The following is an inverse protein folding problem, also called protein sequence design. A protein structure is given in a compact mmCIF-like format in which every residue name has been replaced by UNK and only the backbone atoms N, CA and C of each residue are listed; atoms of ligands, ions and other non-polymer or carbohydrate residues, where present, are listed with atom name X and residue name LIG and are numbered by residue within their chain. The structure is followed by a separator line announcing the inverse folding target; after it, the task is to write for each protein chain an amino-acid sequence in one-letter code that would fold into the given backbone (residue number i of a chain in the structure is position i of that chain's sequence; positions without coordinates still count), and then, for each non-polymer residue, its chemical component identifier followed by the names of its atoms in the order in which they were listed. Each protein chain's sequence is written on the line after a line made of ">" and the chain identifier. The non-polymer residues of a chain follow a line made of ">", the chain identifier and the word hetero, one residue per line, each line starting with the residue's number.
data_IF_922495944016
#
_entry.id   IF_922495944016
#
_cell.length_a   1.000
_cell.length_b   1.000
_cell.length_c   1.000
_cell.angle_alpha   90.00
_cell.angle_beta   90.00
_cell.angle_gamma   90.00
#
_symmetry.space_group_name_H-M   'P 1'
#
loop_
_entity.id
_entity.type
_entity.pdbx_description
1 polymer ?
#
# COMPACT_ATOMS: atom_id res chain seq x y z
N UNK A 1 15.38 15.76 -38.54
CA UNK A 1 15.10 16.88 -37.74
C UNK A 1 15.97 16.75 -36.19
N UNK A 2 16.65 18.02 -36.44
CA UNK A 2 17.17 18.15 -34.79
C UNK A 2 15.97 18.76 -34.20
N UNK A 3 15.82 18.12 -32.64
CA UNK A 3 14.90 19.17 -32.15
C UNK A 3 15.60 20.60 -31.76
N UNK A 4 14.31 21.58 -32.54
CA UNK A 4 14.85 23.11 -31.78
C UNK A 4 14.81 23.29 -30.54
N UNK A 5 15.57 23.61 -29.87
CA UNK A 5 15.85 24.27 -28.87
C UNK A 5 14.63 24.62 -28.17
N UNK A 6 13.45 24.51 -27.29
CA UNK A 6 12.27 25.35 -26.92
C UNK A 6 12.93 26.45 -26.36
N UNK A 7 13.94 26.24 -25.25
CA UNK A 7 13.66 27.74 -24.46
C UNK A 7 14.66 28.62 -25.86
N UNK A 8 15.47 28.57 -26.01
CA UNK A 8 16.32 29.43 -27.32
C UNK A 8 14.85 29.81 -28.39
N UNK A 9 13.53 29.35 -28.80
CA UNK A 9 12.19 29.78 -29.56
C UNK A 9 11.72 30.58 -28.20
N UNK A 10 11.41 30.44 -27.59
CA UNK A 10 11.18 30.79 -26.39
C UNK A 10 11.40 32.42 -26.08
N UNK A 11 12.79 32.45 -26.17
CA UNK A 11 13.79 33.61 -26.28
C UNK A 11 13.73 34.63 -27.66
N UNK A 12 13.74 33.48 -28.34
CA UNK A 12 14.01 34.82 -29.90
C UNK A 12 12.46 35.02 -29.71
N UNK A 13 11.33 34.62 -29.56
CA UNK A 13 9.94 35.04 -29.63
C UNK A 13 10.14 36.90 -28.71
N UNK A 14 10.21 36.09 -27.29
CA UNK A 14 10.59 36.97 -26.49
C UNK A 14 11.77 38.33 -27.10
N UNK A 15 12.26 38.07 -27.40
CA UNK A 15 13.08 39.27 -27.49
C UNK A 15 12.63 39.94 -28.31
N UNK A 16 11.76 39.72 -29.76
CA UNK A 16 11.34 40.09 -30.98
C UNK A 16 10.36 40.88 -30.17
N UNK A 17 9.35 39.86 -29.18
CA UNK A 17 8.45 41.14 -29.04
C UNK A 17 8.73 42.17 -27.74
N UNK A 18 9.88 42.02 -27.16
CA UNK A 18 10.13 43.04 -26.22
C UNK A 18 10.46 44.29 -26.74
N UNK A 19 11.74 43.88 -27.70
CA UNK A 19 12.00 45.41 -28.29
C UNK A 19 11.37 45.93 -29.47
N UNK A 20 10.24 45.52 -29.28
CA UNK A 20 9.17 46.60 -30.22
C UNK A 20 8.55 47.16 -28.88
N UNK A 21 9.07 47.25 -27.37
CA UNK A 21 8.15 47.90 -26.38
C UNK A 21 9.17 48.62 -25.85
N UNK A 22 10.45 47.68 -25.96
CA UNK A 22 11.55 48.77 -24.90
C UNK A 22 12.36 49.07 -25.74
N UNK A 23 13.20 49.91 -24.99
CA UNK A 23 14.45 51.10 -25.51
C UNK A 23 15.57 50.56 -24.71
N UNK A 24 15.28 50.38 -23.26
CA UNK A 24 16.40 50.66 -22.52
C UNK A 24 17.17 49.08 -22.37
N UNK A 25 18.37 49.12 -22.66
CA UNK A 25 18.85 47.78 -23.03
C UNK A 25 19.22 46.65 -21.49
N UNK A 26 19.16 47.58 -20.66
CA UNK A 26 19.37 46.74 -18.95
C UNK A 26 17.99 46.21 -18.93
N UNK A 27 16.84 46.76 -19.33
CA UNK A 27 15.81 46.46 -19.06
C UNK A 27 15.09 45.03 -19.51
N UNK A 28 15.67 45.41 -20.72
CA UNK A 28 15.10 44.12 -22.18
C UNK A 28 16.19 42.91 -21.38
N UNK A 29 17.48 42.83 -21.17
CA UNK A 29 18.06 42.04 -20.51
C UNK A 29 17.93 41.23 -19.62
N UNK A 30 16.85 42.05 -18.33
CA UNK A 30 17.01 41.39 -16.72
C UNK A 30 15.32 40.76 -18.06
N UNK A 31 14.76 40.79 -18.48
CA UNK A 31 13.37 40.24 -18.79
C UNK A 31 13.75 39.44 -19.29
N UNK A 32 14.95 38.79 -19.87
CA UNK A 32 15.73 37.94 -20.31
C UNK A 32 15.90 36.78 -19.99
N UNK A 33 16.54 37.21 -18.70
CA UNK A 33 17.17 35.96 -18.27
C UNK A 33 16.22 35.52 -17.06
N UNK A 34 15.33 36.39 -16.93
CA UNK A 34 14.23 35.86 -16.21
C UNK A 34 13.06 35.18 -17.18
N UNK A 35 13.32 34.93 -18.14
CA UNK A 35 12.39 33.98 -18.59
C UNK A 35 12.33 32.27 -17.96
N UNK A 36 11.36 31.68 -17.77
CA UNK A 36 10.81 30.44 -17.12
C UNK A 36 12.29 29.48 -17.86
N UNK A 37 12.44 28.11 -16.81
CA UNK A 37 13.76 27.76 -17.31
C UNK A 37 13.10 26.14 -17.33
N UNK A 38 11.88 26.21 -16.70
CA UNK A 38 10.77 25.02 -16.90
C UNK A 38 9.38 24.93 -16.64
N UNK A 39 9.14 24.20 -17.61
CA UNK A 39 7.45 23.86 -17.42
C UNK A 39 7.16 22.30 -17.88
N UNK A 40 6.14 21.88 -17.89
CA UNK A 40 5.97 20.78 -18.81
C UNK A 40 4.95 21.07 -19.84
N UNK A 41 5.82 20.25 -20.92
CA UNK A 41 4.90 20.08 -22.14
C UNK A 41 4.37 18.70 -22.22
N UNK A 42 3.06 18.36 -23.05
CA UNK A 42 2.50 17.13 -23.62
C UNK A 42 1.13 17.46 -24.54
N UNK A 43 1.13 16.65 -25.35
CA UNK A 43 0.08 16.44 -26.50
C UNK A 43 0.42 18.78 -26.99
N UNK A 44 -0.81 19.45 -27.14
CA UNK A 44 -0.98 20.60 -27.65
C UNK A 44 -0.93 21.55 -26.23
N UNK A 45 -0.35 21.16 -24.62
CA UNK A 45 -0.38 22.16 -23.79
C UNK A 45 0.98 22.00 -23.65
N UNK A 46 0.91 23.16 -22.64
CA UNK A 46 2.42 23.89 -21.70
C UNK A 46 1.71 24.32 -20.63
N UNK A 47 2.04 23.78 -18.94
CA UNK A 47 2.12 23.77 -17.87
C UNK A 47 3.43 24.55 -17.53
N UNK A 48 3.16 25.84 -17.31
CA UNK A 48 3.95 27.15 -16.80
C UNK A 48 4.05 26.71 -14.93
N UNK A 49 5.27 26.64 -14.59
CA UNK A 49 5.70 26.60 -13.08
C UNK A 49 4.85 28.47 -12.68
N UNK A 50 4.37 27.77 -11.09
CA UNK A 50 3.53 29.33 -10.63
C UNK A 50 4.52 30.44 -10.49
N UNK A 51 5.95 30.35 -10.49
CA UNK A 51 6.45 31.35 -10.63
C UNK A 51 7.24 32.37 -11.78
N UNK A 52 5.89 31.41 -12.98
CA UNK A 52 6.60 32.16 -14.53
C UNK A 52 5.79 33.33 -14.09
N UNK A 53 6.41 34.36 -14.97
CA UNK A 53 5.83 36.03 -15.02
C UNK A 53 5.66 36.23 -13.82
N UNK A 54 5.25 36.11 -12.25
CA UNK A 54 4.77 36.58 -11.86
C UNK A 54 5.27 38.00 -10.87
N UNK A 55 6.72 38.20 -11.44
CA UNK A 55 7.58 39.08 -10.70
C UNK A 55 6.72 40.64 -11.28
N UNK A 56 7.20 41.16 -10.37
CA UNK A 56 6.33 43.15 -10.48
C UNK A 56 7.12 43.54 -11.97
N UNK A 57 7.98 43.34 -12.84
CA UNK A 57 8.54 44.32 -13.78
C UNK A 57 7.86 43.29 -15.21
N UNK A 58 7.13 42.00 -14.73
CA UNK A 58 6.14 41.60 -16.18
C UNK A 58 4.61 42.09 -16.33
N UNK A 59 4.41 43.14 -15.08
CA UNK A 59 2.63 43.66 -15.25
C UNK A 59 2.97 44.31 -16.16
N UNK A 60 3.58 45.34 -16.60
CA UNK A 60 3.28 46.40 -18.10
C UNK A 60 3.23 45.21 -19.01
N UNK A 61 3.61 44.55 -19.42
CA UNK A 61 3.83 43.50 -20.82
C UNK A 61 2.71 42.26 -20.76
N UNK A 62 2.45 41.41 -19.50
CA UNK A 62 1.12 41.08 -19.58
C UNK A 62 0.02 41.14 -20.50
N UNK A 63 -0.22 40.75 -21.32
CA UNK A 63 -1.35 40.75 -22.61
C UNK A 63 -1.78 39.23 -22.89
N UNK A 64 -2.93 39.37 -23.80
CA UNK A 64 -3.32 38.50 -24.95
C UNK A 64 -2.37 38.25 -25.71
N UNK A 65 -1.83 39.08 -26.31
CA UNK A 65 -0.72 38.94 -27.38
C UNK A 65 0.39 38.69 -27.05
N UNK A 66 0.79 38.97 -25.28
CA UNK A 66 2.21 38.67 -24.73
C UNK A 66 1.79 36.87 -24.32
N UNK A 67 0.67 36.35 -24.24
CA UNK A 67 0.61 34.66 -23.74
C UNK A 67 0.44 34.29 -25.29
N UNK A 68 -0.14 34.90 -25.99
CA UNK A 68 -0.01 34.40 -28.04
C UNK A 68 1.21 33.73 -28.28
N UNK A 69 1.82 35.08 -28.05
CA UNK A 69 3.24 34.88 -28.15
C UNK A 69 4.53 33.67 -27.88
N UNK A 70 4.03 33.54 -26.44
CA UNK A 70 4.48 32.46 -25.61
C UNK A 70 3.89 31.10 -26.44
N UNK A 71 3.05 31.40 -26.42
CA UNK A 71 1.76 29.93 -26.69
C UNK A 71 2.88 29.49 -28.08
N UNK A 72 2.38 30.55 -29.07
CA UNK A 72 3.18 30.15 -30.47
C UNK A 72 4.61 29.88 -30.64
N UNK A 73 5.42 30.18 -29.53
CA UNK A 73 6.87 29.63 -29.77
C UNK A 73 7.13 28.32 -29.06
N UNK A 74 5.88 28.23 -28.11
CA UNK A 74 6.02 26.80 -27.60
C UNK A 74 5.60 25.77 -28.47
N UNK A 75 4.76 26.26 -29.29
CA UNK A 75 3.78 25.11 -30.69
C UNK A 75 2.78 25.07 -29.85
N UNK A 76 1.69 25.37 -28.64
CA UNK A 76 1.12 24.83 -28.43
C UNK A 76 -0.09 25.80 -28.39
N UNK A 77 -1.78 25.16 -28.47
CA UNK A 77 -2.57 25.82 -28.06
C UNK A 77 -3.03 26.04 -26.90
N UNK A 78 -2.96 25.24 -25.94
CA UNK A 78 -2.96 25.50 -24.59
C UNK A 78 -1.81 25.65 -23.78
N UNK A 79 -1.80 27.05 -23.15
CA UNK A 79 -0.78 27.45 -22.49
C UNK A 79 -1.52 27.99 -20.89
N UNK A 80 -1.02 27.32 -19.62
CA UNK A 80 -1.67 27.55 -18.57
C UNK A 80 -0.59 27.55 -17.62
N UNK A 81 -0.81 28.19 -16.31
CA UNK A 81 -0.06 28.26 -15.14
C UNK A 81 -0.24 27.02 -14.05
N UNK A 82 0.69 26.60 -13.27
CA UNK A 82 0.18 26.24 -12.55
C UNK A 82 -0.17 26.66 -10.94
N UNK A 83 -1.10 26.43 -10.33
CA UNK A 83 -1.55 27.19 -9.09
C UNK A 83 -1.19 25.95 -8.00
N UNK A 84 -1.20 26.75 -6.86
CA UNK A 84 -1.33 25.50 -5.58
C UNK A 84 -2.38 24.81 -5.47
N UNK A 85 -2.00 23.30 -4.59
CA UNK A 85 -3.47 22.21 -4.72
C UNK A 85 -3.76 22.67 -3.20
N UNK A 86 -5.45 23.11 -3.33
CA UNK A 86 -6.15 23.89 -2.50
C UNK A 86 -7.28 22.39 -1.70
N UNK A 87 -7.45 22.44 -0.54
CA UNK A 87 -8.72 21.93 -0.03
C UNK A 87 -8.33 20.21 0.41
N UNK A 88 -9.28 19.25 1.16
CA UNK A 88 -9.45 18.31 1.05
C UNK A 88 -9.58 17.40 -0.01
N UNK A 89 -10.40 18.13 -1.02
CA UNK A 89 -10.58 17.20 -2.70
C UNK A 89 -9.12 17.33 -3.51
N UNK A 90 -8.25 18.28 -2.70
CA UNK A 90 -7.03 18.39 -3.40
C UNK A 90 -7.41 18.97 -5.43
N UNK A 91 -8.19 19.73 -4.85
CA UNK A 91 -8.34 20.62 -5.97
C UNK A 91 -7.24 21.66 -6.61
N UNK A 92 -7.45 21.52 -8.13
CA UNK A 92 -6.67 22.44 -8.88
C UNK A 92 -6.70 23.75 -9.65
N UNK A 93 -5.81 24.51 -9.02
CA UNK A 93 -5.87 26.09 -9.33
C UNK A 93 -5.20 26.52 -10.41
N UNK A 94 -4.78 25.46 -11.42
CA UNK A 94 -4.34 25.70 -12.44
C UNK A 94 -5.26 26.99 -13.25
N UNK A 95 -4.31 28.12 -14.03
CA UNK A 95 -4.52 29.20 -14.46
C UNK A 95 -4.49 28.73 -16.09
N UNK A 96 -5.69 29.07 -16.88
CA UNK A 96 -5.52 28.76 -17.92
C UNK A 96 -5.31 30.50 -18.77
N UNK A 97 -3.89 30.91 -19.39
CA UNK A 97 -3.63 32.04 -20.13
C UNK A 97 -3.92 32.18 -22.27
N UNK A 98 -3.66 30.97 -22.00
CA UNK A 98 -4.39 30.68 -23.56
C UNK A 98 -5.26 29.52 -23.90
N UNK A 99 -6.42 29.44 -24.49
CA UNK A 99 -7.13 28.60 -24.69
C UNK A 99 -8.30 28.46 -24.30
N UNK A 100 -9.48 28.16 -25.14
CA UNK A 100 -10.78 27.94 -24.83
C UNK A 100 -11.19 27.32 -23.89
N UNK A 101 -10.89 25.55 -24.02
CA UNK A 101 -11.27 24.39 -23.31
C UNK A 101 -9.67 24.17 -22.21
N UNK A 102 -10.10 23.18 -20.77
CA UNK A 102 -9.47 23.12 -20.16
C UNK A 102 -9.11 21.61 -19.55
N UNK A 103 -9.77 20.90 -20.51
CA UNK A 103 -10.17 19.32 -21.00
C UNK A 103 -8.74 18.91 -21.24
N UNK A 104 -7.91 17.97 -21.12
CA UNK A 104 -5.94 17.57 -21.44
C UNK A 104 -6.47 16.49 -21.90
N UNK A 105 -5.53 15.62 -22.49
CA UNK A 105 -5.10 14.28 -22.43
C UNK A 105 -3.36 14.12 -22.47
N UNK A 106 -3.54 13.20 -21.28
CA UNK A 106 -1.97 13.26 -21.01
C UNK A 106 -1.46 11.59 -21.23
N UNK A 107 -0.81 11.03 -22.39
CA UNK A 107 -0.50 9.74 -22.40
C UNK A 107 0.73 9.34 -21.70
N UNK A 108 0.79 8.32 -20.68
CA UNK A 108 1.83 7.83 -19.96
C UNK A 108 1.80 6.22 -20.02
N UNK A 109 2.83 5.51 -20.74
CA UNK A 109 3.33 3.99 -20.67
C UNK A 109 2.06 3.28 -21.39
N UNK A 110 1.59 4.29 -22.25
CA UNK A 110 0.29 3.51 -23.23
C UNK A 110 -0.98 4.01 -22.97
N UNK A 111 -1.19 4.58 -21.76
CA UNK A 111 -2.62 4.73 -21.02
C UNK A 111 -2.90 6.49 -21.38
N UNK A 112 -4.00 6.63 -21.11
CA UNK A 112 -4.03 8.12 -21.88
C UNK A 112 -5.30 8.36 -20.40
N UNK A 113 -4.30 9.77 -20.01
CA UNK A 113 -5.46 10.45 -18.80
C UNK A 113 -6.33 11.66 -19.36
N UNK A 114 -7.29 11.81 -19.64
CA UNK A 114 -8.14 12.48 -19.85
C UNK A 114 -8.95 13.20 -18.46
N UNK A 115 -8.48 14.68 -18.58
CA UNK A 115 -8.87 14.99 -16.94
C UNK A 115 -9.32 17.20 -17.55
N UNK A 116 -9.97 17.79 -16.84
CA UNK A 116 -9.96 19.17 -16.84
C UNK A 116 -8.82 19.49 -16.02
N UNK A 117 -7.99 20.14 -16.46
CA UNK A 117 -6.65 21.16 -15.98
C UNK A 117 -6.91 21.60 -14.60
N UNK A 118 -7.83 22.44 -15.08
CA UNK A 118 -8.64 23.26 -13.82
C UNK A 118 -9.09 22.85 -12.59
N UNK A 119 -9.75 21.55 -12.51
CA UNK A 119 -9.99 20.90 -11.87
C UNK A 119 -9.70 19.66 -11.10
N UNK A 120 -9.01 19.15 -11.98
CA UNK A 120 -7.91 17.96 -11.22
C UNK A 120 -6.80 17.66 -11.26
N UNK A 121 -5.73 17.57 -9.83
CA UNK A 121 -4.60 17.52 -10.37
C UNK A 121 -3.75 16.36 -10.98
N UNK A 122 -2.58 16.69 -11.35
CA UNK A 122 -2.16 15.45 -12.35
C UNK A 122 -0.32 15.60 -11.95
N UNK A 123 0.69 14.55 -11.45
CA UNK A 123 1.78 14.60 -10.45
C UNK A 123 2.46 14.40 -11.62
N UNK A 124 3.52 14.90 -12.55
CA UNK A 124 4.14 14.42 -13.67
C UNK A 124 5.35 13.61 -13.18
N UNK A 125 5.93 14.07 -11.92
CA UNK A 125 6.89 13.40 -10.61
C UNK A 125 6.59 12.26 -10.57
N UNK A 126 5.25 11.47 -10.29
CA UNK A 126 5.06 10.23 -10.42
C UNK A 126 4.87 8.94 -11.36
N UNK A 127 5.25 9.49 -12.69
CA UNK A 127 5.15 8.70 -13.37
C UNK A 127 5.97 7.74 -13.36
N UNK A 128 6.83 6.93 -12.84
CA UNK A 128 7.53 6.10 -12.85
C UNK A 128 6.99 4.91 -11.51
N UNK A 129 6.16 5.58 -10.83
CA UNK A 129 5.21 4.46 -9.29
C UNK A 129 3.96 4.35 -10.47
N UNK A 130 3.53 5.41 -11.06
CA UNK A 130 2.49 4.85 -11.90
C UNK A 130 2.24 3.82 -12.81
N UNK A 131 4.17 3.89 -13.51
CA UNK A 131 3.95 2.80 -14.34
C UNK A 131 4.23 1.32 -13.49
N UNK A 132 5.41 1.29 -12.38
CA UNK A 132 5.40 -0.32 -11.31
C UNK A 132 4.41 0.19 -10.43
N UNK A 133 3.20 0.70 -10.70
CA UNK A 133 1.48 -0.15 -10.48
C UNK A 133 1.34 -1.12 -11.40
N UNK A 134 0.94 -1.30 -12.63
CA UNK A 134 0.84 -2.00 -13.69
C UNK A 134 2.25 -2.95 -13.38
N UNK A 135 3.30 -2.97 -12.85
CA UNK A 135 4.32 -4.12 -13.10
C UNK A 135 3.91 -5.20 -11.58
N UNK A 136 3.35 -4.35 -10.61
CA UNK A 136 3.15 -4.98 -9.25
C UNK A 136 1.38 -5.68 -9.41
N UNK A 137 0.16 -5.11 -10.48
CA UNK A 137 -0.98 -5.79 -10.19
C UNK A 137 -0.27 -7.11 -11.00
N UNK A 138 -1.34 -8.23 -10.24
CA UNK A 138 -1.56 -9.25 -11.04
C UNK A 138 -2.80 -9.97 -11.62
N UNK A 139 -2.73 -10.82 -12.80
CA UNK A 139 -3.82 -11.39 -12.94
C UNK A 139 -4.45 -12.19 -12.14
N UNK A 140 -6.09 -11.73 -11.91
CA UNK A 140 -6.73 -12.44 -10.89
C UNK A 140 -6.81 -11.65 -9.85
N UNK A 141 -5.97 -10.80 -9.52
CA UNK A 141 -6.63 -10.06 -8.65
C UNK A 141 -7.60 -9.19 -8.37
N UNK A 142 -8.37 -9.02 -7.09
CA UNK A 142 -9.52 -7.65 -6.92
C UNK A 142 -8.60 -7.00 -6.21
N UNK A 143 -8.64 -5.52 -6.47
CA UNK A 143 -7.68 -4.77 -5.68
C UNK A 143 -8.70 -3.41 -5.61
N UNK A 144 -8.56 -2.69 -4.34
CA UNK A 144 -9.28 -1.36 -3.94
C UNK A 144 -8.33 -0.69 -3.97
N UNK A 145 -8.97 0.58 -4.62
CA UNK A 145 -7.98 1.88 -4.76
C UNK A 145 -8.98 3.04 -3.59
N UNK A 146 -8.43 3.55 -2.08
CA UNK A 146 -9.33 4.10 -1.86
C UNK A 146 -9.31 5.61 -1.73
N UNK A 147 -8.38 5.88 -3.09
CA UNK A 147 -7.86 7.60 -3.14
C UNK A 147 -7.56 7.26 -4.68
N UNK A 148 -8.43 7.16 -5.78
CA UNK A 148 -8.25 6.59 -6.91
C UNK A 148 -7.93 7.79 -8.05
N UNK A 149 -8.66 8.73 -7.48
CA UNK A 149 -8.52 10.15 -8.43
C UNK A 149 -9.46 10.16 -9.86
N UNK A 150 -8.28 10.27 -10.74
CA UNK A 150 -8.67 10.21 -12.17
C UNK A 150 -8.39 8.75 -12.74
N UNK A 151 -8.21 7.79 -11.50
CA UNK A 151 -7.28 6.62 -12.15
C UNK A 151 -5.85 6.62 -12.14
N UNK A 152 -4.83 7.44 -10.98
CA UNK A 152 -3.29 7.20 -11.49
C UNK A 152 -2.97 5.77 -11.33
N UNK A 153 -3.32 5.05 -10.60
CA UNK A 153 -2.70 3.65 -9.99
C UNK A 153 -3.38 2.92 -10.59
N UNK A 154 -4.69 2.74 -10.53
CA UNK A 154 -5.68 2.28 -10.92
C UNK A 154 -5.65 1.78 -12.55
N UNK A 155 -5.79 2.33 -13.35
CA UNK A 155 -5.75 2.63 -14.70
C UNK A 155 -4.12 1.06 -15.13
N UNK A 156 -3.09 2.17 -14.80
CA UNK A 156 -1.82 0.59 -14.83
C UNK A 156 -2.29 -0.38 -14.36
N UNK A 157 -2.96 -0.63 -13.15
CA UNK A 157 -2.58 -1.94 -13.10
C UNK A 157 -3.91 -2.63 -13.86
N UNK A 158 -5.17 -2.12 -14.00
CA UNK A 158 -5.78 -2.16 -15.55
C UNK A 158 -5.43 -2.77 -16.71
N UNK A 159 -4.65 -2.09 -17.54
CA UNK A 159 -3.65 -2.05 -18.28
C UNK A 159 -3.03 -2.87 -18.98
N UNK A 160 -1.86 -2.73 -17.86
CA UNK A 160 -0.41 -3.48 -17.85
C UNK A 160 -0.51 -4.63 -16.70
N UNK A 161 -1.35 -4.61 -15.45
CA UNK A 161 -1.38 -5.91 -14.54
C UNK A 161 -2.57 -6.59 -14.80
N UNK A 162 -3.19 -6.24 -15.83
CA UNK A 162 -4.93 -7.16 -16.16
C UNK A 162 -5.42 -7.58 -14.87
N UNK A 163 -5.26 -6.88 -13.63
CA UNK A 163 -5.94 -7.53 -12.73
C UNK A 163 -7.65 -7.37 -13.17
N UNK A 164 -8.00 -8.13 -11.99
CA UNK A 164 -9.33 -8.66 -12.41
C UNK A 164 -10.48 -7.95 -12.46
N UNK A 165 -10.45 -7.12 -11.16
CA UNK A 165 -11.36 -6.41 -11.11
C UNK A 165 -10.52 -4.87 -9.81
N UNK A 166 -11.35 -3.77 -10.50
CA UNK A 166 -10.58 -2.96 -9.30
C UNK A 166 -11.84 -1.89 -8.53
N UNK A 167 -11.78 -2.01 -7.25
CA UNK A 167 -13.26 -0.81 -6.78
C UNK A 167 -12.36 0.59 -6.80
N UNK A 168 -12.49 1.32 -7.28
CA UNK A 168 -12.15 2.97 -6.60
C UNK A 168 -12.61 3.61 -5.73
N UNK A 169 -12.65 3.99 -4.79
CA UNK A 169 -13.37 5.11 -4.03
C UNK A 169 -12.44 6.46 -4.10
N UNK A 170 -13.37 7.55 -4.54
CA UNK A 170 -13.71 9.03 -5.09
C UNK A 170 -14.63 10.05 -4.89
N UNK A 171 -14.29 10.89 -3.97
CA UNK A 171 -14.79 12.17 -3.70
C UNK A 171 -15.14 13.11 -4.52
N UNK A 172 -14.60 13.65 -5.59
CA UNK A 172 -14.16 14.50 -6.41
C UNK A 172 -15.38 14.36 -7.48
N UNK A 173 -16.27 15.24 -7.72
CA UNK A 173 -16.90 15.05 -8.69
C UNK A 173 -16.20 14.74 -10.18
N UNK A 174 -15.30 16.27 -10.10
CA UNK A 174 -14.51 15.83 -11.40
C UNK A 174 -13.85 14.90 -11.75
N UNK A 175 -13.13 14.14 -10.64
CA UNK A 175 -12.26 13.38 -10.12
C UNK A 175 -12.83 11.99 -11.24
N UNK A 176 -14.15 11.94 -10.84
CA UNK A 176 -14.97 10.94 -11.09
C UNK A 176 -15.40 10.84 -12.44
N UNK A 177 -15.84 12.42 -12.84
CA UNK A 177 -16.15 12.20 -14.26
C UNK A 177 -14.91 11.89 -15.38
N UNK A 178 -13.60 12.26 -14.74
CA UNK A 178 -12.31 12.06 -15.78
C UNK A 178 -12.10 10.44 -15.62
N UNK A 179 -12.40 9.54 -14.65
CA UNK A 179 -11.82 8.15 -13.82
C UNK A 179 -13.19 7.85 -15.23
N UNK A 180 -14.22 7.93 -15.36
CA UNK A 180 -15.57 7.30 -16.18
C UNK A 180 -14.85 7.35 -17.50
N UNK A 181 -14.41 8.72 -17.74
CA UNK A 181 -13.85 9.07 -19.50
C UNK A 181 -12.67 8.07 -19.59
N UNK A 182 -11.86 7.87 -18.43
CA UNK A 182 -10.54 7.48 -18.89
C UNK A 182 -10.26 5.92 -18.87
N UNK A 183 -11.30 5.60 -18.15
CA UNK A 183 -11.24 3.59 -18.19
C UNK A 183 -12.21 3.39 -19.26
N UNK A 184 -13.02 4.51 -19.85
CA UNK A 184 -13.70 4.03 -21.24
C UNK A 184 -12.48 4.19 -22.18
N UNK A 185 -11.78 5.06 -22.18
CA UNK A 185 -10.47 5.82 -23.30
C UNK A 185 -9.76 4.37 -23.43
N UNK A 186 -9.80 3.51 -22.30
CA UNK A 186 -8.39 2.81 -22.06
C UNK A 186 -9.65 1.26 -22.31
N UNK A 187 -10.41 1.28 -22.41
CA UNK A 187 -11.45 -0.14 -22.58
C UNK A 187 -11.14 -1.00 -21.53
N UNK A 188 -11.27 -0.39 -20.35
CA UNK A 188 -11.21 -1.27 -18.88
C UNK A 188 -12.28 -1.30 -17.80
N UNK A 189 -13.30 -0.39 -18.46
CA UNK A 189 -14.70 0.30 -17.99
C UNK A 189 -15.24 -1.04 -17.19
N UNK A 190 -15.42 -2.43 -17.57
CA UNK A 190 -15.89 -3.92 -17.23
C UNK A 190 -15.19 -3.99 -15.98
N UNK A 191 -14.33 -3.53 -16.12
CA UNK A 191 -13.43 -4.32 -14.93
C UNK A 191 -13.51 -3.46 -13.88
N UNK A 192 -13.63 -2.14 -13.31
CA UNK A 192 -13.81 -1.26 -12.67
C UNK A 192 -15.09 -0.62 -11.92
N UNK A 193 -15.52 -1.12 -10.92
CA UNK A 193 -16.36 -0.19 -9.94
C UNK A 193 -16.19 1.11 -9.31
N UNK A 194 -16.80 2.24 -9.54
CA UNK A 194 -16.33 3.30 -8.72
C UNK A 194 -17.54 3.63 -7.49
N UNK A 195 -16.72 3.63 -6.51
CA UNK A 195 -17.70 4.29 -5.66
C UNK A 195 -17.90 5.77 -5.72
N UNK A 196 -18.25 6.00 -5.03
CA UNK A 196 -18.92 7.79 -5.05
C UNK A 196 -18.72 8.16 -3.90
N UNK A 197 -17.72 8.71 -3.28
CA UNK A 197 -18.06 9.58 -1.82
C UNK A 197 -16.87 9.02 -1.15
N UNK A 198 -17.26 9.84 0.02
CA UNK A 198 -16.24 9.24 1.26
C UNK A 198 -16.49 7.71 1.57
N UNK A 199 -14.38 7.51 1.64
CA UNK A 199 -13.73 6.07 1.29
C UNK A 199 -14.27 5.15 2.72
N UNK A 200 -15.06 6.16 4.12
CA UNK A 200 -14.94 5.59 5.19
C UNK A 200 -16.53 5.38 5.21
N UNK A 201 -17.25 5.92 4.15
CA UNK A 201 -18.51 5.18 4.14
C UNK A 201 -18.64 4.16 2.86
N UNK A 202 -18.40 4.15 1.81
CA UNK A 202 -18.03 3.28 0.53
C UNK A 202 -17.78 2.08 0.72
N UNK A 203 -16.56 1.92 2.22
CA UNK A 203 -16.19 0.67 1.89
C UNK A 203 -16.52 -0.39 3.09
N UNK A 204 -17.52 0.09 3.57
CA UNK A 204 -18.54 -0.82 4.11
C UNK A 204 -18.99 -2.03 3.46
N UNK A 205 -19.30 -1.83 2.05
CA UNK A 205 -19.47 -2.78 0.87
C UNK A 205 -18.17 -3.74 0.46
N UNK A 206 -17.03 -3.47 1.05
CA UNK A 206 -15.45 -4.03 0.20
C UNK A 206 -14.66 -4.75 1.29
N UNK A 207 -15.40 -5.07 2.73
CA UNK A 207 -15.09 -5.78 3.47
C UNK A 207 -14.13 -7.04 3.23
N UNK A 208 -13.02 -7.72 2.78
CA UNK A 208 -12.63 -9.03 2.70
C UNK A 208 -12.67 -9.43 1.67
N UNK A 209 -12.84 -8.23 0.78
CA UNK A 209 -12.70 -8.77 -0.92
C UNK A 209 -11.21 -8.52 -1.89
N UNK A 210 -9.91 -8.02 -0.95
CA UNK A 210 -9.38 -7.34 -2.00
C UNK A 210 -7.88 -8.32 -1.70
N UNK A 211 -7.30 -8.56 -2.74
CA UNK A 211 -5.84 -9.21 -2.40
C UNK A 211 -5.09 -8.00 -2.37
N UNK A 212 -5.08 -6.74 -2.78
CA UNK A 212 -4.56 -6.09 -2.88
C UNK A 212 -5.21 -4.36 -2.48
N UNK A 213 -4.39 -3.52 -1.80
CA UNK A 213 -5.77 -1.94 -1.29
C UNK A 213 -4.26 -1.31 -2.00
N UNK A 214 -4.58 0.24 -2.68
CA UNK A 214 -3.79 1.22 -2.66
C UNK A 214 -4.15 2.41 -1.74
N UNK A 215 -3.13 2.79 -0.85
CA UNK A 215 -3.76 4.10 0.16
C UNK A 215 -2.99 4.90 -0.52
N UNK A 216 -3.43 5.92 -1.60
CA UNK A 216 -2.54 7.21 -2.67
C UNK A 216 -2.72 8.85 -2.03
N UNK A 217 -2.90 8.19 -0.83
CA UNK A 217 -3.26 9.88 -0.20
C UNK A 217 -2.09 10.39 0.32
N UNK A 218 -1.10 11.98 0.31
CA UNK A 218 -0.14 12.58 0.69
C UNK A 218 -1.38 13.49 1.52
N UNK A 219 -0.42 13.87 2.57
CA UNK A 219 0.64 13.85 3.12
C UNK A 219 0.61 12.60 3.91
N UNK A 220 -0.56 12.62 5.05
CA UNK A 220 -1.49 11.63 6.01
C UNK A 220 -2.40 10.80 5.07
N UNK A 221 -1.99 9.45 5.65
CA UNK A 221 -2.94 8.39 5.09
C UNK A 221 -3.68 7.54 6.27
N UNK A 222 -2.72 7.65 7.23
CA UNK A 222 -2.80 7.12 8.67
C UNK A 222 -4.18 6.38 9.20
N UNK A 223 -5.12 7.72 9.03
CA UNK A 223 -6.15 7.31 9.18
C UNK A 223 -7.73 6.48 8.32
N UNK A 224 -6.98 6.23 7.41
CA UNK A 224 -7.33 4.63 6.68
C UNK A 224 -7.19 3.50 6.53
N UNK A 225 -5.79 3.45 7.60
CA UNK A 225 -4.88 1.97 7.87
C UNK A 225 -6.16 1.02 7.87
N UNK A 226 -7.05 1.43 9.20
CA UNK A 226 -8.29 0.50 9.44
C UNK A 226 -9.21 -0.23 8.68
N UNK A 227 -9.29 0.88 7.04
CA UNK A 227 -9.99 0.86 5.98
C UNK A 227 -9.55 -0.03 4.78
N UNK A 228 -7.95 -0.24 4.74
CA UNK A 228 -7.24 -0.67 3.92
C UNK A 228 -7.35 -2.46 4.69
N UNK A 229 -6.50 -2.72 6.03
CA UNK A 229 -6.93 -4.11 5.91
C UNK A 229 -8.17 -4.38 6.06
N UNK A 230 -9.16 -3.31 6.89
CA UNK A 230 -10.80 -4.41 6.73
C UNK A 230 -10.87 -4.76 5.02
N UNK A 231 -10.46 -4.28 3.90
CA UNK A 231 -10.72 -4.40 2.78
C UNK A 231 -10.03 -5.54 2.14
N UNK A 232 -8.94 -6.08 2.76
CA UNK A 232 -8.45 -7.40 2.80
C UNK A 232 -8.84 -8.39 3.04
N UNK A 233 -8.99 -9.64 2.02
CA UNK A 233 -9.42 -11.06 2.23
C UNK A 233 -8.86 -11.60 3.14
N UNK A 234 -8.99 -12.33 3.46
CA UNK A 234 -8.79 -12.89 5.19
C UNK A 234 -7.27 -13.71 4.78
N UNK A 235 -7.24 -14.21 3.91
CA UNK A 235 -5.82 -14.72 4.08
C UNK A 235 -4.37 -13.87 3.91
N UNK A 236 -5.05 -12.19 4.06
CA UNK A 236 -4.24 -11.51 4.07
C UNK A 236 -4.27 -10.70 2.14
N UNK A 237 -3.17 -9.83 2.20
CA UNK A 237 -2.77 -9.40 0.66
C UNK A 237 -2.02 -8.09 0.99
N UNK A 238 -1.31 -7.36 -0.16
CA UNK A 238 -0.50 -6.22 -0.30
C UNK A 238 -1.45 -5.12 -0.02
N UNK A 239 -0.69 -4.12 0.97
CA UNK A 239 -1.10 -2.61 1.37
C UNK A 239 0.25 -1.52 0.62
N UNK A 240 -0.43 -1.18 -0.57
CA UNK A 240 0.40 -0.16 -1.04
C UNK A 240 0.26 1.65 -0.40
N UNK A 241 1.44 1.92 0.70
CA UNK A 241 1.12 2.88 1.30
C UNK A 241 1.65 3.92 0.91
N UNK A 242 1.21 5.06 0.92
CA UNK A 242 1.93 6.24 0.31
C UNK A 242 2.33 7.37 1.54
N UNK A 243 3.46 7.95 1.61
CA UNK A 243 3.60 8.43 2.51
C UNK A 243 4.90 9.73 2.00
N UNK A 244 5.17 10.94 3.21
CA UNK A 244 6.26 11.37 3.24
C UNK A 244 7.21 10.87 4.04
N UNK A 245 8.47 10.71 3.94
CA UNK A 245 9.75 10.26 4.99
C UNK A 245 10.62 11.43 4.46
N UNK A 246 11.57 11.48 5.96
CA UNK A 246 12.67 12.01 5.79
C UNK A 246 13.85 11.65 4.58
N UNK A 247 14.25 11.87 3.99
CA UNK A 247 15.17 11.97 2.89
C UNK A 247 16.46 11.05 3.66
N UNK A 248 16.53 10.31 2.98
CA UNK A 248 17.68 8.98 3.05
C UNK A 248 17.95 8.57 4.40
N UNK A 249 16.70 8.41 5.41
CA UNK A 249 16.74 7.90 6.55
C UNK A 249 15.18 7.07 6.59
N UNK A 250 14.53 5.97 5.94
CA UNK A 250 13.05 5.55 5.87
C UNK A 250 12.79 4.70 7.37
N UNK A 251 13.79 4.09 7.71
CA UNK A 251 13.29 3.06 8.89
C UNK A 251 12.86 3.52 9.68
N UNK A 252 12.83 4.17 10.22
CA UNK A 252 12.10 4.95 12.10
C UNK A 252 11.10 5.35 10.82
N UNK A 253 10.67 5.56 9.96
CA UNK A 253 9.37 5.66 9.55
C UNK A 253 8.21 4.94 9.06
N UNK A 254 9.36 3.99 8.08
CA UNK A 254 8.18 2.58 8.27
C UNK A 254 8.62 1.67 8.90
N UNK A 255 9.48 2.05 10.40
CA UNK A 255 9.01 1.01 11.40
C UNK A 255 7.31 1.39 12.32
N UNK A 256 6.94 3.00 12.11
CA UNK A 256 5.95 3.10 12.90
C UNK A 256 5.21 2.69 12.26
N UNK A 257 4.96 2.86 10.28
CA UNK A 257 4.04 2.97 10.03
C UNK A 257 3.73 1.51 9.81
N UNK A 258 4.48 0.31 10.36
CA UNK A 258 4.38 -1.36 10.78
C UNK A 258 3.66 -1.43 12.29
N UNK A 259 3.79 -0.71 13.33
CA UNK A 259 3.56 -0.98 14.64
C UNK A 259 2.47 -0.58 14.59
N UNK A 260 1.84 0.62 13.78
CA UNK A 260 0.41 1.25 13.60
C UNK A 260 -0.61 -0.14 13.00
N UNK A 261 -0.13 -0.10 12.03
CA UNK A 261 -1.20 -1.44 11.24
C UNK A 261 -1.10 -2.56 12.05
N UNK A 262 0.23 -2.94 13.35
CA UNK A 262 -0.10 -3.89 14.30
C UNK A 262 -1.10 -4.18 14.72
N UNK A 263 -1.08 -2.81 15.76
CA UNK A 263 -1.46 -2.39 16.74
C UNK A 263 -3.41 -2.23 16.20
N UNK A 264 -3.91 -2.18 15.35
CA UNK A 264 -5.00 -2.50 14.70
C UNK A 264 -5.20 -3.53 14.04
N UNK A 265 -4.44 -4.18 13.71
CA UNK A 265 -4.94 -6.10 13.40
C UNK A 265 -3.63 -7.02 13.75
N UNK A 266 -3.86 -6.95 15.41
CA UNK A 266 -2.51 -7.85 16.01
C UNK A 266 -2.76 -9.26 15.56
N UNK A 267 -3.86 -9.95 15.03
CA UNK A 267 -4.09 -11.56 13.95
C UNK A 267 -3.71 -11.54 13.22
N UNK A 268 -3.22 -10.64 12.56
CA UNK A 268 -2.30 -10.76 11.24
C UNK A 268 -1.04 -10.88 11.30
N UNK A 269 -0.02 -11.34 10.07
CA UNK A 269 1.20 -10.76 10.45
C UNK A 269 1.54 -9.85 9.27
N UNK A 270 1.63 -8.62 9.53
CA UNK A 270 2.34 -7.55 8.82
C UNK A 270 3.81 -7.19 8.98
N UNK A 271 4.45 -6.85 7.71
CA UNK A 271 5.96 -6.99 7.55
C UNK A 271 5.98 -5.90 6.56
N UNK A 272 6.64 -5.38 6.08
CA UNK A 272 7.59 -4.95 5.16
C UNK A 272 7.56 -5.78 3.62
N UNK A 273 7.13 -5.97 3.06
CA UNK A 273 7.09 -6.38 1.46
C UNK A 273 8.51 -5.76 0.35
N UNK A 274 8.28 -4.55 0.24
CA UNK A 274 9.22 -3.58 -0.38
C UNK A 274 9.19 -2.13 -0.15
N UNK A 275 10.43 -1.16 -0.18
CA UNK A 275 10.26 0.15 -0.07
C UNK A 275 10.34 1.03 -1.80
N UNK A 276 9.51 1.97 -2.02
CA UNK A 276 9.96 2.75 -2.68
C UNK A 276 10.18 4.01 -2.87
N UNK A 277 11.59 4.81 -3.20
CA UNK A 277 11.15 6.25 -3.12
C UNK A 277 10.87 7.22 -4.39
N UNK A 278 9.78 7.44 -4.54
CA UNK A 278 8.78 8.25 -5.86
C UNK A 278 9.30 9.14 -6.36
N UNK A 279 9.52 10.50 -5.18
CA UNK A 279 10.65 11.41 -5.73
C UNK A 279 10.73 12.54 -4.89
N UNK A 280 11.34 13.89 -4.69
CA UNK A 280 11.60 14.70 -3.66
C UNK A 280 10.17 15.41 -3.35
N UNK A 281 9.31 15.67 -2.40
CA UNK A 281 8.23 16.22 -2.30
C UNK A 281 8.71 17.83 -1.74
N UNK A 282 9.87 17.68 -0.62
CA UNK A 282 9.92 19.20 -0.34
C UNK A 282 11.61 18.71 0.24
N UNK A 283 12.30 20.02 0.62
CA UNK A 283 13.95 20.05 1.22
C UNK A 283 13.82 18.46 1.96
N UNK A 284 14.59 17.56 1.88
CA UNK A 284 14.64 16.80 3.44
C UNK A 284 13.41 15.80 3.17
N UNK A 285 12.48 15.87 2.20
CA UNK A 285 11.58 15.27 2.32
C UNK A 285 11.47 14.46 1.27
N UNK A 286 11.06 12.98 1.08
CA UNK A 286 10.98 12.36 0.25
C UNK A 286 9.49 12.08 0.03
N UNK A 287 8.86 11.63 -1.38
CA UNK A 287 7.48 10.86 -0.68
C UNK A 287 7.87 9.69 -1.51
N UNK A 288 7.00 8.63 -0.68
CA UNK A 288 7.88 7.48 -0.49
C UNK A 288 6.60 6.30 -0.73
N UNK A 289 6.91 4.93 -0.92
CA UNK A 289 5.44 3.96 -0.70
C UNK A 289 5.95 2.47 -0.30
N UNK A 290 5.36 2.42 0.69
CA UNK A 290 5.73 0.96 1.54
C UNK A 290 4.97 0.48 0.81
N UNK A 291 5.24 -0.95 0.42
CA UNK A 291 4.43 -2.33 0.30
C UNK A 291 4.44 -3.14 1.41
N UNK A 292 3.44 -3.02 1.74
CA UNK A 292 3.34 -3.81 3.28
C UNK A 292 2.63 -5.31 3.08
N UNK A 293 3.09 -6.53 3.41
CA UNK A 293 2.34 -7.66 2.65
C UNK A 293 1.61 -8.03 4.13
N UNK A 294 0.10 -8.73 4.21
CA UNK A 294 -0.14 -8.87 5.23
C UNK A 294 -0.61 -10.35 4.91
N UNK A 295 -0.78 -11.09 5.90
CA UNK A 295 -1.04 -12.27 5.68
C UNK A 295 -1.36 -12.86 7.38
N UNK A 296 -2.53 -14.14 7.34
CA UNK A 296 -2.57 -15.06 8.48
C UNK A 296 -1.15 -14.76 9.22
N UNK A 297 -1.43 -14.50 10.42
CA UNK A 297 -0.54 -15.27 11.31
C UNK A 297 -0.31 -16.51 11.61
N UNK A 298 0.56 -17.23 11.45
CA UNK A 298 1.27 -18.40 11.24
C UNK A 298 0.86 -19.10 12.82
N UNK A 299 0.23 -19.84 13.26
CA UNK A 299 0.31 -20.70 14.54
C UNK A 299 1.60 -21.12 15.04
N UNK A 300 2.66 -20.65 15.84
CA UNK A 300 3.04 -21.58 16.43
C UNK A 300 2.98 -22.63 17.61
N UNK A 301 4.03 -23.65 16.95
CA UNK A 301 3.58 -24.94 17.58
C UNK A 301 4.89 -25.54 18.21
N UNK A 302 4.63 -25.68 19.36
CA UNK A 302 6.29 -26.59 19.50
C UNK A 302 6.25 -27.94 20.23
N UNK A 303 6.32 -28.75 19.66
CA UNK A 303 6.06 -30.14 20.00
C UNK A 303 7.78 -30.99 20.84
N UNK A 304 7.09 -31.21 22.27
CA UNK A 304 8.44 -32.14 22.59
C UNK A 304 7.82 -33.72 22.72
N UNK A 305 8.58 -34.46 21.62
CA UNK A 305 8.44 -35.73 21.33
C UNK A 305 9.89 -36.31 20.62
N UNK A 306 9.85 -37.71 21.62
CA UNK A 306 11.13 -38.00 21.31
C UNK A 306 11.12 -39.51 20.20
N UNK A 307 9.88 -40.29 19.83
CA UNK A 307 9.66 -41.34 19.69
C UNK A 307 9.10 -41.14 18.47
N UNK A 308 8.32 -40.13 17.84
CA UNK A 308 7.39 -40.20 16.64
C UNK A 308 7.85 -38.67 16.17
N UNK A 309 8.11 -38.61 14.33
CA UNK A 309 7.99 -37.13 14.22
C UNK A 309 6.56 -36.82 14.40
N UNK A 310 6.17 -35.65 14.67
CA UNK A 310 5.04 -35.29 14.70
C UNK A 310 4.80 -34.27 13.67
N UNK A 311 5.30 -33.47 13.15
CA UNK A 311 4.90 -32.89 11.60
C UNK A 311 4.46 -33.70 10.57
N UNK A 312 5.27 -35.13 10.60
CA UNK A 312 5.13 -36.06 9.30
C UNK A 312 3.44 -36.89 9.89
N UNK A 313 3.51 -37.19 11.29
CA UNK A 313 2.32 -37.68 11.76
C UNK A 313 1.07 -36.82 11.49
N UNK A 314 1.44 -35.63 11.68
CA UNK A 314 0.27 -34.49 11.40
C UNK A 314 0.04 -34.59 9.87
N UNK A 315 0.74 -34.38 9.03
CA UNK A 315 0.69 -33.95 7.72
C UNK A 315 0.22 -35.70 7.14
N UNK A 316 0.47 -36.60 7.63
CA UNK A 316 -0.18 -38.19 7.08
C UNK A 316 -1.77 -38.14 7.77
N UNK A 317 -2.04 -37.38 8.62
CA UNK A 317 -3.71 -37.73 9.07
C UNK A 317 -4.08 -36.44 8.43
N UNK A 318 -3.71 -35.28 7.29
CA UNK A 318 -4.23 -34.70 6.60
C UNK A 318 -4.37 -33.02 7.34
N UNK A 319 -3.63 -33.06 8.54
CA UNK A 319 -3.25 -31.26 8.65
C UNK A 319 -2.26 -30.68 7.69
N UNK A 320 -3.06 -29.44 7.44
CA UNK A 320 -2.44 -27.97 6.55
C UNK A 320 -1.07 -27.47 7.87
N UNK A 321 -0.07 -28.10 7.51
CA UNK A 321 1.01 -26.97 8.41
C UNK A 321 1.21 -25.94 7.73
N UNK A 322 0.62 -25.43 6.12
CA UNK A 322 1.59 -24.33 5.94
C UNK A 322 1.17 -23.06 6.61
N UNK A 323 -0.86 -23.19 7.27
CA UNK A 323 -0.82 -22.03 8.48
C UNK A 323 0.21 -22.38 9.49
N UNK A 324 1.17 -23.12 9.92
CA UNK A 324 1.91 -23.13 11.35
C UNK A 324 3.66 -23.11 11.09
N UNK A 325 4.18 -22.52 12.02
CA UNK A 325 5.39 -22.68 12.35
C UNK A 325 5.64 -23.61 13.28
N UNK A 326 6.24 -24.81 12.82
CA UNK A 326 6.28 -26.34 13.78
C UNK A 326 7.59 -26.34 14.01
N UNK A 327 8.04 -26.28 15.44
CA UNK A 327 8.98 -26.73 16.27
C UNK A 327 9.07 -27.96 16.80
N UNK A 328 10.00 -28.85 16.31
CA UNK A 328 10.01 -30.36 17.23
C UNK A 328 11.46 -30.20 18.16
N UNK A 329 11.18 -30.55 19.26
CA UNK A 329 12.50 -31.20 20.55
C UNK A 329 12.41 -32.45 21.02
N UNK A 330 13.07 -33.18 20.11
CA UNK A 330 13.24 -34.69 20.54
C UNK A 330 13.80 -35.12 21.91
N UNK A 331 14.27 -33.90 23.35
CA UNK A 331 14.34 -34.09 24.52
C UNK A 331 14.05 -32.80 25.17
N UNK A 332 13.49 -32.49 26.24
CA UNK A 332 13.54 -31.69 27.18
C UNK A 332 14.11 -31.51 27.93
N UNK A 333 15.77 -30.86 27.30
CA UNK A 333 16.92 -30.07 27.36
C UNK A 333 16.60 -28.88 27.44
N UNK A 334 16.55 -28.12 28.74
CA UNK A 334 16.37 -26.55 28.71
C UNK A 334 15.17 -26.18 28.01
N UNK A 335 13.91 -27.06 28.10
CA UNK A 335 12.60 -26.47 27.93
C UNK A 335 12.13 -25.66 28.20
N UNK A 336 11.84 -25.31 29.09
CA UNK A 336 11.34 -23.75 29.58
C UNK A 336 11.88 -22.47 28.77
N UNK A 337 13.37 -22.29 28.53
CA UNK A 337 14.31 -21.87 27.84
C UNK A 337 13.74 -21.50 26.79
N UNK A 338 13.31 -22.70 25.81
CA UNK A 338 13.68 -23.23 24.35
C UNK A 338 11.67 -22.26 24.47
N UNK A 339 11.08 -22.61 25.06
CA UNK A 339 9.38 -22.40 25.00
C UNK A 339 9.28 -20.81 25.63
N UNK A 340 10.13 -20.30 26.46
CA UNK A 340 10.23 -18.79 26.15
C UNK A 340 10.73 -18.09 25.12
N UNK A 341 11.86 -18.64 24.22
CA UNK A 341 12.52 -18.13 23.06
C UNK A 341 11.54 -17.91 21.88
N UNK A 342 10.58 -19.81 21.60
CA UNK A 342 9.75 -19.68 20.86
C UNK A 342 8.33 -19.01 21.14
N UNK A 343 8.07 -18.86 22.40
CA UNK A 343 6.60 -18.27 22.73
C UNK A 343 5.39 -18.90 21.91
N UNK A 344 5.34 -20.25 22.22
CA UNK A 344 4.53 -21.08 21.03
C UNK A 344 2.70 -20.80 21.28
N UNK A 345 2.22 -21.13 20.40
CA UNK A 345 0.98 -20.79 20.62
C UNK A 345 0.18 -21.80 21.29
N UNK A 346 0.98 -23.31 20.70
CA UNK A 346 0.32 -24.72 20.72
C UNK A 346 1.44 -25.09 21.39
N UNK A 347 1.73 -25.77 22.56
CA UNK A 347 2.61 -26.44 22.96
C UNK A 347 2.31 -28.37 23.21
N UNK A 348 2.88 -29.02 22.79
CA UNK A 348 2.49 -30.44 22.69
C UNK A 348 3.60 -30.90 23.75
N UNK A 349 3.33 -31.77 24.49
CA UNK A 349 3.87 -32.85 25.48
C UNK A 349 3.84 -33.86 25.72
N UNK A 350 4.78 -34.87 24.79
CA UNK A 350 4.86 -35.96 25.39
C UNK A 350 5.03 -36.43 26.76
N UNK A 351 4.44 -36.84 27.29
CA UNK A 351 4.00 -37.72 28.77
C UNK A 351 5.34 -37.92 28.99
N UNK A 352 6.35 -38.70 28.28
CA UNK A 352 7.40 -39.79 28.97
C UNK A 352 8.63 -39.42 28.10
N UNK A 353 8.63 -38.59 27.28
CA UNK A 353 10.19 -37.61 26.56
C UNK A 353 11.27 -37.41 28.32
N UNK A 354 11.97 -37.81 27.92
CA UNK A 354 13.75 -37.53 28.36
C UNK A 354 14.07 -36.46 28.62
N UNK A 355 15.05 -35.60 29.14
CA UNK A 355 15.50 -36.16 30.29
C UNK A 355 14.66 -35.95 31.25
N UNK A 356 13.51 -35.12 31.54
CA UNK A 356 12.51 -35.07 32.09
C UNK A 356 11.23 -35.20 32.01
N UNK A 357 10.01 -35.47 31.97
CA UNK A 357 8.85 -36.37 31.42
C UNK A 357 7.97 -34.59 31.22
N UNK A 358 7.28 -34.76 29.36
CA UNK A 358 6.98 -34.31 29.78
C UNK A 358 5.20 -33.33 30.63
N UNK A 359 5.30 -34.19 31.69
CA UNK A 359 4.48 -34.50 32.96
C UNK A 359 5.39 -32.98 33.90
N UNK A 360 6.40 -33.09 34.24
CA UNK A 360 7.39 -32.37 34.45
C UNK A 360 7.59 -31.05 33.93
N UNK A 361 7.67 -30.80 32.42
CA UNK A 361 7.47 -30.03 31.77
C UNK A 361 6.84 -28.84 32.03
N UNK A 362 5.36 -29.40 32.06
CA UNK A 362 4.23 -28.72 32.09
C UNK A 362 3.91 -27.68 33.43
N UNK A 363 3.83 -28.77 34.49
CA UNK A 363 4.77 -28.16 35.97
C UNK A 363 5.57 -26.75 36.04
N UNK A 364 6.71 -27.05 35.24
CA UNK A 364 7.35 -25.75 34.99
C UNK A 364 6.92 -24.81 35.12
N UNK A 365 6.27 -25.06 33.35
CA UNK A 365 5.55 -24.19 32.49
C UNK A 365 4.36 -23.63 33.82
N UNK A 366 3.77 -24.25 34.27
CA UNK A 366 2.53 -23.77 34.78
C UNK A 366 3.42 -22.63 36.13
N UNK A 367 3.90 -22.96 36.94
CA UNK A 367 4.76 -22.47 37.83
C UNK A 367 5.73 -20.81 37.33
N UNK A 368 6.27 -20.82 35.79
CA UNK A 368 6.96 -20.16 35.30
C UNK A 368 5.47 -18.85 35.38
N UNK A 369 4.63 -19.41 34.54
CA UNK A 369 3.62 -18.98 34.61
C UNK A 369 3.37 -18.19 36.13
N UNK A 370 2.53 -18.54 36.39
CA UNK A 370 2.50 -18.27 37.82
C UNK A 370 3.47 -17.07 38.57
N UNK A 371 4.49 -17.40 38.36
CA UNK A 371 6.02 -16.22 38.97
C UNK A 371 5.60 -15.37 37.23
N UNK A 372 5.25 -15.33 36.86
CA UNK A 372 5.45 -14.18 35.52
C UNK A 372 6.13 -14.36 34.70
N UNK A 373 7.33 -15.16 34.99
CA UNK A 373 8.35 -15.47 34.58
C UNK A 373 8.10 -16.07 32.50
N UNK A 374 6.97 -16.61 32.18
CA UNK A 374 7.10 -16.89 31.21
C UNK A 374 5.03 -16.61 30.71
N UNK A 375 5.08 -16.47 29.54
CA UNK A 375 4.15 -16.01 29.07
C UNK A 375 3.18 -17.44 28.86
N UNK A 376 2.15 -18.09 29.66
CA UNK A 376 1.37 -19.66 28.83
C UNK A 376 1.41 -19.27 27.75
N UNK A 377 1.13 -20.19 27.13
CA UNK A 377 0.78 -20.81 25.66
C UNK A 377 -0.72 -20.84 25.23
N UNK A 378 -1.39 -20.23 24.13
CA UNK A 378 -1.98 -20.71 24.28
C UNK A 378 -3.37 -21.47 24.52
N UNK A 379 -2.75 -23.19 24.30
CA UNK A 379 -3.14 -24.18 24.34
C UNK A 379 -2.07 -25.26 24.40
N UNK A 380 -1.99 -25.87 25.48
CA UNK A 380 -1.22 -26.75 25.98
C UNK A 380 -1.97 -28.43 26.13
N UNK A 381 -1.05 -29.08 25.36
CA UNK A 381 -1.62 -30.86 24.72
C UNK A 381 -0.26 -31.46 25.49
N UNK A 382 -1.29 -32.30 26.46
CA UNK A 382 -1.01 -33.82 26.58
C UNK A 382 -0.82 -34.46 25.54
N UNK A 383 0.53 -35.16 24.81
CA UNK A 383 0.37 -36.24 23.97
C UNK A 383 0.82 -37.67 25.16
N UNK A 384 0.64 -38.67 24.81
CA UNK A 384 0.86 -40.04 24.80
C UNK A 384 0.11 -41.28 24.48
N UNK A 385 0.83 -42.53 24.66
CA UNK A 385 -0.05 -43.74 24.08
C UNK A 385 -1.17 -44.42 25.16
N UNK A 386 -0.78 -43.84 26.46
CA UNK A 386 -2.07 -44.35 27.86
C UNK A 386 -2.60 -43.74 27.95
N UNK A 387 -4.27 -43.66 27.96
CA UNK A 387 -4.66 -42.69 28.83
C UNK A 387 -4.65 -42.11 30.43
N UNK A 388 -3.63 -43.34 31.06
CA UNK A 388 -3.80 -42.79 32.36
C UNK A 388 -3.02 -41.81 32.75
N UNK A 389 -1.39 -41.60 31.81
CA UNK A 389 -0.52 -40.68 31.45
C UNK A 389 -1.80 -39.57 31.11
N UNK A 390 -2.03 -39.59 29.85
CA UNK A 390 -3.30 -38.45 28.94
C UNK A 390 -4.07 -37.49 30.81
N UNK A 391 -4.18 -38.79 31.40
CA UNK A 391 -5.30 -38.04 32.34
C UNK A 391 -4.76 -37.41 33.62
N UNK A 392 -3.07 -37.39 33.37
CA UNK A 392 -2.17 -37.38 34.38
C UNK A 392 -1.78 -35.73 33.59
N UNK A 393 -1.57 -35.43 32.39
CA UNK A 393 -1.49 -34.42 32.20
C UNK A 393 -2.68 -33.15 32.48
N UNK A 394 -3.92 -33.95 32.15
CA UNK A 394 -5.22 -32.88 32.48
C UNK A 394 -5.16 -32.78 34.20
N UNK A 395 -4.63 -33.49 34.54
CA UNK A 395 -4.66 -32.99 36.10
C UNK A 395 -4.26 -32.03 36.32
N UNK A 396 -2.94 -32.14 35.49
CA UNK A 396 -1.91 -31.14 36.12
C UNK A 396 -2.01 -29.81 35.44
N UNK A 397 -3.35 -29.89 34.40
CA UNK A 397 -3.40 -27.82 34.38
C UNK A 397 -3.24 -28.35 32.74
N UNK A 398 -2.64 -29.22 31.95
CA UNK A 398 -3.55 -28.81 30.44
C UNK A 398 -4.03 -29.06 29.72
N UNK A 399 -4.42 -27.99 28.66
CA UNK A 399 -6.35 -27.55 27.77
C UNK A 399 -6.95 -28.73 27.41
N UNK A 400 -5.98 -30.24 26.94
CA UNK A 400 -6.90 -31.06 26.46
C UNK A 400 -5.24 -32.36 26.46
N UNK A 401 -5.32 -33.62 25.93
CA UNK A 401 -4.70 -34.30 25.77
C UNK A 401 -5.33 -35.88 25.00
N UNK A 402 -4.48 -36.21 23.94
CA UNK A 402 -4.88 -36.81 22.77
C UNK A 402 -3.90 -38.38 23.06
N UNK A 403 -4.76 -39.48 22.34
CA UNK A 403 -3.57 -40.17 21.82
C UNK A 403 -2.62 -40.29 20.59
N UNK A 404 -1.63 -40.52 20.75
CA UNK A 404 -0.46 -39.92 19.96
C UNK A 404 -0.87 -40.30 18.19
N UNK A 405 -1.78 -41.24 17.73
CA UNK A 405 -2.29 -41.64 16.73
C UNK A 405 -3.20 -40.93 16.25
N UNK A 406 -4.21 -39.77 17.23
CA UNK A 406 -5.34 -39.21 17.02
C UNK A 406 -4.93 -37.68 17.07
N UNK A 407 -4.27 -37.49 17.60
CA UNK A 407 -3.60 -36.62 17.29
C UNK A 407 -3.75 -35.50 16.11
N UNK A 408 -4.13 -36.54 14.98
CA UNK A 408 -4.02 -35.36 13.64
C UNK A 408 -5.60 -34.97 13.88
N UNK A 409 -6.79 -35.85 14.27
CA UNK A 409 -7.99 -35.26 14.64
C UNK A 409 -8.48 -34.49 15.66
N UNK A 410 -7.20 -34.08 16.64
CA UNK A 410 -7.93 -33.52 17.55
C UNK A 410 -8.14 -31.92 16.99
N UNK A 411 -9.25 -31.53 17.66
CA UNK A 411 -9.73 -30.21 17.26
C UNK A 411 -9.20 -28.97 18.06
N UNK A 412 -7.82 -29.01 18.16
CA UNK A 412 -6.67 -27.82 18.19
C UNK A 412 -6.61 -27.00 17.09
N UNK A 413 -6.50 -28.19 15.92
CA UNK A 413 -5.91 -27.54 14.73
C UNK A 413 -7.05 -26.53 13.93
N UNK A 414 -8.30 -26.91 14.01
CA UNK A 414 -9.12 -25.86 14.00
C UNK A 414 -9.57 -24.91 14.88
N UNK A 415 -9.72 -24.98 15.85
CA UNK A 415 -10.24 -23.82 17.24
C UNK A 415 -9.19 -22.62 16.99
N UNK A 416 -8.15 -22.97 16.51
CA UNK A 416 -7.02 -21.64 16.47
C UNK A 416 -6.98 -21.07 15.28
N UNK A 417 -7.21 -21.35 14.06
CA UNK A 417 -7.73 -21.20 12.95
C UNK A 417 -9.12 -20.15 12.45
N UNK A 418 -9.35 -20.33 13.47
CA UNK A 418 -11.55 -19.73 14.05
C UNK A 418 -12.44 -20.37 13.16
N UNK A 419 -12.29 -21.64 12.71
CA UNK A 419 -12.53 -22.35 12.18
C UNK A 419 -13.69 -23.43 13.48
N UNK A 420 -14.75 -22.55 13.45
CA UNK A 420 -15.80 -22.88 15.07
C UNK A 420 -16.90 -23.93 13.96
N UNK A 421 -17.30 -25.01 14.47
CA UNK A 421 -17.85 -25.66 13.69
C UNK A 421 -19.53 -25.33 13.40
N UNK A 422 -19.15 -25.22 11.85
CA UNK A 422 -20.44 -25.09 10.75
C UNK A 422 -20.46 -26.46 10.58
N UNK A 423 -21.39 -27.47 10.97
CA UNK A 423 -22.00 -28.85 11.25
C UNK A 423 -22.16 -29.55 12.84
N UNK A 424 -22.94 -29.14 13.57
CA UNK A 424 -23.74 -30.31 14.13
C UNK A 424 -25.32 -29.36 14.29
N UNK A 425 -26.01 -29.70 14.01
CA UNK A 425 -27.58 -28.74 13.92
C UNK A 425 -28.80 -29.24 13.21
N UNK A 426 -29.43 -31.00 13.25
CA UNK A 426 -30.17 -31.27 12.43
C UNK A 426 -30.50 -31.40 11.31
#
# INVERSE_FOLDING_TARGET
>A
MRREDPHLHLRDAMTNFLTSKIVEEDLLRKLLDDLPQRWEKFSNVVLLQNSAFNKPHWKEFISIEFWLVISSALGVNTLARIGEIIGEKRESTVEVLVGDDDWVIRRENGIDYGYNLTKCMFSTGNINERRRMGEVGQRGEIVVDLFSGIGYYSLPMLVAGKVAEIHCCEWNENAIKALNWNLKRNKVEKSCKIHEGDNRITVAGLKGVANRVILGLLPNVEQAFDLGLACLVDSGGILHIHGIAPAKNYDEWITEKLDELREIEPAKTIVEHSRIRVKSYAPHWDHIVLDVLVSTRKQRVMAFEDSVDISALLVSGGVDLTKFEFHQCWNTMNAIDKIREFSPDILLLDHFIPPIKGLEVLNLVNQNVGEAELNRPRKILGISSSDSANQNMLNAGADSASIKFKLAEHEVWRELLGEAEDAVGE
#
